data_IF_312654698839
#
_entry.id   IF_312654698839
#
_cell.length_a   1.000
_cell.length_b   1.000
_cell.length_c   1.000
_cell.angle_alpha   90.00
_cell.angle_beta   90.00
_cell.angle_gamma   90.00
#
_symmetry.space_group_name_H-M   'P 1'
#
loop_
_entity.id
_entity.type
_entity.pdbx_description
1 polymer ?
#
# COMPACT_ATOMS: atom_id res chain seq x y z
N UNK A 1 58.53 -12.05 -25.06
CA UNK A 1 57.87 -11.14 -26.55
C UNK A 1 55.90 -11.08 -25.15
N UNK A 2 55.60 -9.77 -24.79
CA UNK A 2 54.07 -10.08 -24.34
C UNK A 2 53.11 -10.59 -26.23
N UNK A 3 52.25 -11.26 -26.04
CA UNK A 3 51.31 -11.50 -27.03
C UNK A 3 49.88 -10.18 -27.13
N UNK A 4 50.35 -10.32 -27.97
CA UNK A 4 49.14 -9.21 -28.60
C UNK A 4 47.94 -9.05 -28.30
N UNK A 5 47.63 -10.02 -27.19
CA UNK A 5 46.08 -9.75 -26.23
C UNK A 5 46.58 -8.99 -24.93
N UNK A 6 47.26 -8.94 -24.56
CA UNK A 6 47.72 -7.61 -23.77
C UNK A 6 47.74 -6.60 -23.63
N UNK A 7 47.75 -5.88 -25.44
CA UNK A 7 47.61 -4.61 -25.59
C UNK A 7 46.26 -4.14 -25.25
N UNK A 8 45.62 -4.36 -25.64
CA UNK A 8 43.86 -4.27 -25.34
C UNK A 8 43.11 -3.70 -24.90
N UNK A 9 43.79 -4.04 -23.19
CA UNK A 9 42.71 -3.59 -22.24
C UNK A 9 43.80 -2.01 -20.93
N UNK A 10 44.73 -1.60 -21.83
CA UNK A 10 45.31 -0.72 -21.04
C UNK A 10 44.24 0.79 -21.03
N UNK A 11 43.39 0.90 -21.40
CA UNK A 11 42.54 2.34 -21.63
C UNK A 11 40.76 2.27 -21.01
N UNK A 12 40.43 1.06 -20.66
CA UNK A 12 39.28 1.05 -20.18
C UNK A 12 39.22 1.57 -19.11
N UNK A 13 38.85 2.86 -19.06
CA UNK A 13 38.39 3.06 -17.43
C UNK A 13 37.34 2.41 -16.69
N UNK A 14 37.63 1.44 -15.69
CA UNK A 14 36.63 0.86 -15.10
C UNK A 14 35.09 1.43 -15.02
N UNK A 15 34.16 0.60 -15.05
CA UNK A 15 32.72 1.39 -14.62
C UNK A 15 32.55 1.21 -13.65
N UNK A 16 32.73 2.68 -12.68
CA UNK A 16 32.42 2.58 -11.16
C UNK A 16 30.85 3.19 -10.90
N UNK A 17 30.96 3.95 -11.59
CA UNK A 17 29.50 4.81 -11.68
C UNK A 17 28.46 4.53 -13.05
N UNK A 18 26.98 5.02 -12.61
CA UNK A 18 26.11 5.04 -13.97
C UNK A 18 26.49 5.71 -14.94
N UNK A 19 27.47 7.28 -14.34
CA UNK A 19 27.38 8.37 -15.09
C UNK A 19 28.75 7.64 -16.36
N UNK A 20 30.08 6.56 -15.32
CA UNK A 20 31.01 5.73 -16.35
C UNK A 20 30.51 4.97 -17.15
N UNK A 21 29.77 4.32 -16.70
CA UNK A 21 28.52 3.25 -17.46
C UNK A 21 27.84 3.92 -18.66
N UNK A 22 27.16 4.73 -18.73
CA UNK A 22 26.46 5.70 -19.71
C UNK A 22 27.09 6.18 -20.81
N UNK A 23 28.52 6.92 -20.26
CA UNK A 23 29.48 7.21 -21.21
C UNK A 23 30.30 5.97 -21.97
N UNK A 24 30.46 4.65 -21.63
CA UNK A 24 30.97 3.91 -22.00
C UNK A 24 30.03 3.39 -23.14
N UNK A 25 28.35 3.64 -23.29
CA UNK A 25 27.21 2.77 -23.88
C UNK A 25 27.06 3.94 -25.08
N UNK A 26 27.38 5.33 -24.57
CA UNK A 26 27.16 6.19 -25.37
C UNK A 26 28.22 6.20 -26.48
N UNK A 27 29.94 5.73 -26.06
CA UNK A 27 30.82 5.26 -27.34
C UNK A 27 30.89 4.03 -27.80
N UNK A 28 29.89 3.04 -27.30
CA UNK A 28 29.59 1.23 -27.97
C UNK A 28 28.40 1.67 -29.03
N UNK A 29 27.43 2.38 -28.45
CA UNK A 29 26.10 2.47 -29.44
C UNK A 29 26.66 3.34 -30.98
N UNK A 30 26.83 2.21 -31.80
CA UNK A 30 27.13 2.70 -33.24
C UNK A 30 25.89 3.15 -33.85
N UNK A 31 24.57 2.71 -33.03
CA UNK A 31 23.05 2.68 -33.99
C UNK A 31 22.16 3.69 -33.08
N UNK A 32 23.03 5.03 -33.07
CA UNK A 32 21.83 5.61 -32.15
C UNK A 32 20.51 6.55 -32.95
N UNK A 33 19.60 5.10 -32.73
CA UNK A 33 18.08 5.32 -33.21
C UNK A 33 17.28 4.68 -32.43
N UNK A 34 16.28 5.15 -31.62
CA UNK A 34 15.39 4.82 -30.87
C UNK A 34 15.12 3.50 -31.15
N UNK A 35 14.40 3.44 -32.68
CA UNK A 35 13.94 1.92 -32.43
C UNK A 35 14.75 0.99 -32.65
N UNK A 36 15.89 0.65 -32.83
CA UNK A 36 17.39 0.11 -32.80
C UNK A 36 17.18 -0.48 -31.29
N UNK A 37 17.25 0.49 -30.39
CA UNK A 37 17.68 0.18 -29.04
C UNK A 37 15.93 -0.04 -28.40
N UNK A 38 15.21 -0.01 -28.94
CA UNK A 38 13.79 -0.59 -28.08
C UNK A 38 13.23 -1.93 -28.03
N UNK A 39 13.78 -2.30 -30.00
CA UNK A 39 13.78 -3.66 -30.47
C UNK A 39 14.52 -4.66 -29.73
N UNK A 40 15.58 -4.05 -29.33
CA UNK A 40 17.00 -4.80 -29.02
C UNK A 40 16.41 -5.16 -27.35
N UNK A 41 15.55 -4.22 -26.65
CA UNK A 41 15.25 -4.11 -25.22
C UNK A 41 14.04 -4.86 -25.28
N UNK A 42 13.45 -5.51 -26.53
CA UNK A 42 12.18 -5.96 -26.39
C UNK A 42 12.36 -7.82 -26.46
N UNK A 43 13.78 -7.65 -27.76
CA UNK A 43 14.60 -9.26 -27.71
C UNK A 43 15.05 -9.35 -26.51
N UNK A 44 15.51 -8.66 -25.60
CA UNK A 44 16.89 -9.27 -24.37
C UNK A 44 15.65 -9.61 -23.28
N UNK A 45 14.41 -8.82 -23.36
CA UNK A 45 13.48 -9.52 -22.79
C UNK A 45 12.27 -10.66 -22.66
N UNK A 46 12.79 -11.24 -24.19
CA UNK A 46 12.39 -12.48 -24.70
C UNK A 46 13.19 -13.40 -24.23
N UNK A 47 14.40 -13.74 -24.53
CA UNK A 47 15.51 -14.22 -24.32
C UNK A 47 15.49 -14.30 -22.37
N UNK A 48 16.05 -13.10 -21.97
CA UNK A 48 15.57 -13.65 -20.31
C UNK A 48 14.31 -14.45 -19.82
N UNK A 49 13.22 -14.45 -20.36
CA UNK A 49 12.19 -15.01 -20.72
C UNK A 49 12.13 -16.28 -20.88
N UNK A 50 12.94 -16.84 -21.65
CA UNK A 50 12.89 -17.91 -22.28
C UNK A 50 14.07 -18.63 -21.32
N UNK A 51 15.03 -18.05 -21.19
CA UNK A 51 16.00 -18.62 -19.91
C UNK A 51 15.04 -19.15 -18.74
N UNK A 52 14.01 -18.79 -17.86
CA UNK A 52 13.40 -18.90 -16.66
C UNK A 52 12.65 -19.94 -17.65
N UNK A 53 12.24 -19.89 -18.70
CA UNK A 53 11.25 -21.30 -19.15
C UNK A 53 11.65 -22.22 -18.80
N UNK A 54 12.98 -22.15 -19.36
CA UNK A 54 14.27 -23.79 -19.75
C UNK A 54 14.01 -24.11 -17.80
N UNK A 55 14.31 -23.24 -16.75
CA UNK A 55 14.52 -23.50 -15.73
C UNK A 55 13.55 -24.57 -14.56
N UNK A 56 11.77 -23.85 -15.03
CA UNK A 56 10.71 -24.20 -15.02
C UNK A 56 10.28 -25.56 -15.46
N UNK A 57 10.44 -25.89 -16.96
CA UNK A 57 10.17 -27.13 -17.45
C UNK A 57 11.30 -27.76 -17.29
N UNK A 58 12.72 -27.41 -17.60
CA UNK A 58 13.76 -28.50 -18.08
C UNK A 58 14.44 -29.16 -16.42
N UNK A 59 14.29 -28.12 -15.36
CA UNK A 59 14.90 -28.00 -14.36
C UNK A 59 16.33 -27.71 -14.07
N UNK A 60 17.18 -27.52 -15.20
CA UNK A 60 18.02 -27.18 -15.39
C UNK A 60 18.56 -25.62 -14.79
N UNK A 61 19.53 -25.97 -14.29
CA UNK A 61 19.75 -24.70 -13.15
C UNK A 61 21.19 -24.52 -13.20
N UNK A 62 22.12 -25.09 -14.27
CA UNK A 62 23.88 -25.52 -13.93
C UNK A 62 24.49 -23.90 -14.77
N UNK A 63 23.76 -23.83 -15.80
CA UNK A 63 24.08 -22.22 -16.82
C UNK A 63 23.07 -21.54 -16.18
N UNK A 64 21.62 -21.19 -15.29
CA UNK A 64 21.20 -20.67 -15.12
C UNK A 64 21.48 -18.48 -14.77
N UNK A 65 22.75 -19.15 -13.88
CA UNK A 65 23.35 -17.91 -13.12
C UNK A 65 24.18 -16.61 -14.01
N UNK A 66 24.72 -17.82 -15.28
CA UNK A 66 25.75 -17.16 -16.23
C UNK A 66 24.17 -16.47 -17.10
N UNK A 67 23.68 -17.04 -17.69
CA UNK A 67 22.32 -16.60 -18.82
C UNK A 67 21.64 -15.58 -18.19
N UNK A 68 21.41 -15.76 -17.14
CA UNK A 68 20.51 -14.27 -16.27
C UNK A 68 21.36 -13.18 -16.58
N UNK A 69 22.80 -13.46 -15.98
CA UNK A 69 23.53 -12.39 -15.96
C UNK A 69 23.81 -11.56 -17.67
N UNK A 70 23.74 -12.30 -18.70
CA UNK A 70 24.10 -11.71 -19.66
C UNK A 70 22.92 -11.20 -19.95
N UNK A 71 21.76 -11.51 -20.04
CA UNK A 71 20.50 -11.15 -20.12
C UNK A 71 20.22 -9.85 -19.70
N UNK A 72 20.71 -10.07 -18.18
CA UNK A 72 20.00 -8.79 -17.83
C UNK A 72 21.17 -7.28 -17.85
N UNK A 73 22.46 -7.95 -18.06
CA UNK A 73 23.60 -7.04 -19.06
C UNK A 73 22.73 -6.32 -19.54
N UNK A 74 22.20 -6.88 -20.73
CA UNK A 74 21.93 -6.73 -22.11
C UNK A 74 20.96 -6.09 -22.14
N UNK A 75 19.60 -6.41 -21.13
CA UNK A 75 18.73 -5.45 -21.00
C UNK A 75 19.42 -4.05 -20.34
N UNK A 76 20.14 -3.81 -19.34
CA UNK A 76 20.76 -3.15 -18.94
C UNK A 76 21.40 -1.78 -19.93
N UNK A 77 22.37 -2.46 -21.05
CA UNK A 77 23.00 -2.16 -21.97
C UNK A 77 21.97 -1.29 -22.82
N UNK A 78 20.59 -1.80 -23.02
CA UNK A 78 19.48 -1.11 -24.26
C UNK A 78 18.87 -0.07 -23.79
N UNK A 79 18.35 -0.25 -22.22
CA UNK A 79 18.38 0.62 -21.42
C UNK A 79 18.49 2.17 -21.54
N UNK A 80 20.15 1.39 -20.82
CA UNK A 80 20.85 3.23 -20.97
C UNK A 80 21.28 3.74 -22.38
N UNK A 81 20.75 3.12 -23.39
CA UNK A 81 21.22 3.57 -24.68
C UNK A 81 19.74 4.11 -25.14
N UNK A 82 18.84 3.72 -24.81
CA UNK A 82 17.94 4.81 -24.56
C UNK A 82 17.54 6.06 -23.81
N UNK A 83 18.30 5.77 -22.55
CA UNK A 83 18.59 6.97 -21.71
C UNK A 83 19.30 7.97 -22.30
N UNK A 84 20.39 7.30 -23.18
CA UNK A 84 21.28 8.16 -23.41
C UNK A 84 20.39 9.13 -24.83
N UNK A 85 20.04 8.69 -25.55
CA UNK A 85 19.50 9.17 -26.50
C UNK A 85 18.04 9.81 -26.13
N UNK A 86 17.11 10.27 -24.98
CA UNK A 86 16.74 10.54 -24.56
C UNK A 86 17.52 12.01 -23.54
N UNK A 87 18.60 11.94 -23.28
CA UNK A 87 19.20 12.64 -21.86
C UNK A 87 19.14 12.63 -20.94
N UNK A 88 18.19 11.59 -20.71
CA UNK A 88 17.94 10.99 -19.42
C UNK A 88 19.50 10.63 -18.70
N UNK A 89 19.71 11.36 -17.29
CA UNK A 89 21.12 10.87 -16.28
C UNK A 89 20.52 9.34 -15.29
N UNK A 90 20.99 8.79 -15.83
CA UNK A 90 20.54 6.97 -15.72
C UNK A 90 20.57 6.58 -13.66
N UNK A 91 21.72 7.96 -13.50
CA UNK A 91 21.92 8.15 -11.78
C UNK A 91 20.63 8.43 -11.37
N UNK A 92 20.11 9.31 -11.95
CA UNK A 92 18.63 10.32 -11.68
C UNK A 92 17.76 9.05 -11.37
N UNK A 93 17.37 8.57 -12.52
CA UNK A 93 16.65 6.98 -12.69
C UNK A 93 16.71 6.32 -11.42
N UNK A 94 17.92 5.86 -11.04
CA UNK A 94 18.00 5.06 -9.65
C UNK A 94 17.79 5.47 -8.82
N UNK A 95 18.30 7.15 -8.44
CA UNK A 95 18.14 7.35 -7.43
C UNK A 95 16.37 7.46 -7.06
N UNK A 96 15.44 7.81 -8.20
CA UNK A 96 14.09 7.51 -7.94
C UNK A 96 13.88 6.61 -7.97
N UNK A 97 13.80 5.74 -8.53
CA UNK A 97 13.56 4.29 -8.34
C UNK A 97 13.61 4.08 -7.02
N UNK A 98 15.35 4.10 -6.38
CA UNK A 98 15.27 3.93 -5.10
C UNK A 98 14.93 4.73 -3.93
N UNK A 99 14.41 6.03 -4.14
CA UNK A 99 13.38 6.87 -3.09
C UNK A 99 11.56 5.63 -3.59
N UNK A 100 11.36 5.46 -4.56
CA UNK A 100 10.25 4.79 -4.79
C UNK A 100 9.88 3.60 -4.31
N UNK A 101 10.97 2.82 -4.11
CA UNK A 101 10.71 1.23 -3.73
C UNK A 101 11.21 1.91 -2.21
N UNK A 102 11.97 2.69 -1.34
CA UNK A 102 11.78 2.79 0.36
C UNK A 102 10.46 3.24 0.33
N UNK A 103 9.88 4.09 -0.09
CA UNK A 103 8.54 4.70 0.01
C UNK A 103 7.65 3.71 0.39
N UNK A 104 7.09 2.42 -0.78
CA UNK A 104 6.65 1.64 -1.13
C UNK A 104 6.73 0.40 0.18
N UNK A 105 8.37 0.14 0.49
CA UNK A 105 8.65 -1.19 1.21
C UNK A 105 9.22 -0.54 2.45
N UNK A 106 9.44 0.61 3.12
CA UNK A 106 9.39 0.93 4.47
C UNK A 106 8.27 0.44 5.28
N UNK A 107 8.30 -0.20 6.74
CA UNK A 107 7.73 -0.14 7.63
C UNK A 107 6.71 1.28 8.27
N UNK A 108 7.54 2.08 7.83
CA UNK A 108 7.14 3.18 8.81
C UNK A 108 7.41 3.10 10.13
N UNK A 109 6.84 4.34 11.05
CA UNK A 109 6.58 4.66 12.52
C UNK A 109 5.18 4.76 13.04
N UNK A 110 4.67 4.65 14.07
CA UNK A 110 3.72 4.75 14.52
C UNK A 110 3.80 6.39 14.43
N UNK A 111 2.24 6.89 13.97
CA UNK A 111 1.82 8.26 13.49
C UNK A 111 1.20 8.29 14.36
N UNK A 112 1.73 9.91 14.87
CA UNK A 112 0.78 10.45 15.81
C UNK A 112 0.19 12.02 15.52
N UNK A 113 -0.99 12.31 14.71
CA UNK A 113 -1.51 13.40 14.28
C UNK A 113 -1.47 14.59 14.93
N UNK A 114 -1.89 13.92 16.20
CA UNK A 114 -2.46 14.44 17.10
C UNK A 114 -1.36 14.97 18.58
N UNK A 115 -0.62 14.65 18.60
CA UNK A 115 0.72 14.37 19.52
C UNK A 115 0.72 16.81 19.85
N UNK A 116 0.50 17.65 19.18
CA UNK A 116 0.03 19.04 19.44
C UNK A 116 -1.42 19.40 20.29
N UNK A 117 -2.04 18.67 19.75
CA UNK A 117 -3.54 19.02 20.80
C UNK A 117 -3.81 18.68 21.79
N UNK A 118 -4.95 19.27 22.56
CA UNK A 118 -5.04 18.91 23.93
C UNK A 118 -5.93 17.58 24.19
N UNK A 119 -6.07 17.11 25.01
CA UNK A 119 -6.58 15.81 25.54
C UNK A 119 -7.63 15.43 24.41
N UNK A 120 -8.84 16.86 24.56
CA UNK A 120 -10.03 16.29 24.29
C UNK A 120 -10.12 16.26 22.47
N UNK A 121 -9.30 16.71 21.74
CA UNK A 121 -8.66 17.01 20.30
C UNK A 121 -8.19 15.77 20.09
N UNK A 122 -7.74 14.80 20.89
CA UNK A 122 -7.03 13.92 20.31
C UNK A 122 -7.71 12.67 20.35
N UNK A 123 -7.01 11.90 19.29
CA UNK A 123 -7.91 10.14 19.98
C UNK A 123 -7.44 9.26 20.93
N UNK A 124 -8.32 8.73 21.45
CA UNK A 124 -7.70 7.89 22.70
C UNK A 124 -7.01 7.00 22.07
N UNK A 125 -5.94 6.42 22.71
CA UNK A 125 -5.12 5.98 22.25
C UNK A 125 -5.44 4.26 22.44
N UNK A 126 -6.23 3.66 23.75
CA UNK A 126 -6.71 2.52 23.43
C UNK A 126 -8.38 2.70 23.72
N UNK A 127 -9.03 1.71 22.93
CA UNK A 127 -11.05 2.54 22.76
C UNK A 127 -11.28 1.25 22.73
N UNK A 128 -12.70 0.74 23.04
CA UNK A 128 -13.36 -0.97 22.16
C UNK A 128 -15.19 0.06 21.87
N UNK A 129 -15.07 -0.92 20.87
CA UNK A 129 -15.81 -0.37 20.29
C UNK A 129 -17.04 -1.86 19.70
N UNK A 130 -18.46 -1.76 20.71
CA UNK A 130 -19.14 -3.02 20.15
C UNK A 130 -20.27 -2.98 18.68
N UNK A 131 -20.15 -3.73 18.36
CA UNK A 131 -21.10 -3.75 17.09
C UNK A 131 -22.19 -4.74 17.87
N UNK A 132 -23.45 -4.20 17.36
CA UNK A 132 -24.51 -5.09 17.80
C UNK A 132 -25.75 -5.07 17.39
N UNK A 133 -25.97 -5.88 17.05
CA UNK A 133 -27.35 -6.70 15.24
C UNK A 133 -28.78 -6.11 16.44
N UNK A 134 -29.26 -4.76 15.87
CA UNK A 134 -30.81 -4.43 16.13
C UNK A 134 -31.99 -4.75 15.03
N UNK A 135 -32.99 -5.60 14.99
CA UNK A 135 -33.90 -5.71 14.04
C UNK A 135 -34.50 -4.17 14.35
N UNK A 136 -34.95 -3.80 13.19
CA UNK A 136 -36.22 -2.83 13.11
C UNK A 136 -37.22 -2.66 12.57
N UNK A 137 -38.38 -3.67 12.76
CA UNK A 137 -39.03 -3.98 11.91
C UNK A 137 -38.36 -5.28 10.81
N UNK A 138 -38.41 -5.10 8.80
CA UNK A 138 -37.88 -6.20 8.52
C UNK A 138 -36.03 -5.56 8.00
N UNK A 139 -35.66 -4.40 8.35
CA UNK A 139 -34.29 -4.11 8.55
C UNK A 139 -33.73 -4.02 9.80
N UNK A 140 -32.17 -4.82 9.39
CA UNK A 140 -31.22 -5.00 10.88
C UNK A 140 -30.07 -3.53 10.36
N UNK A 141 -29.98 -3.15 11.57
CA UNK A 141 -29.26 -2.20 12.06
C UNK A 141 -28.36 -2.53 12.94
N UNK A 142 -26.85 -2.43 12.75
CA UNK A 142 -25.78 -2.45 13.63
C UNK A 142 -25.82 -1.04 14.54
N UNK A 143 -25.60 -1.40 15.25
CA UNK A 143 -25.50 0.07 16.61
C UNK A 143 -24.02 -0.40 16.75
N UNK A 144 -23.18 0.95 17.19
CA UNK A 144 -21.99 1.08 17.58
C UNK A 144 -22.15 1.75 19.16
N UNK A 145 -21.51 0.94 19.90
CA UNK A 145 -21.15 1.74 21.12
C UNK A 145 -19.56 1.89 21.40
N UNK A 146 -19.41 3.13 21.57
CA UNK A 146 -17.61 3.60 22.07
C UNK A 146 -17.85 3.40 23.35
N UNK A 147 -16.80 2.63 24.41
CA UNK A 147 -16.69 2.68 25.81
C UNK A 147 -17.50 2.48 26.76
N UNK A 148 -19.01 1.79 25.83
CA UNK A 148 -20.55 1.63 26.53
C UNK A 148 -21.54 2.70 26.24
N UNK A 149 -21.02 4.16 25.44
CA UNK A 149 -21.96 4.84 25.13
C UNK A 149 -22.29 4.72 23.87
N UNK A 150 -23.53 4.76 23.29
CA UNK A 150 -23.94 4.75 22.04
C UNK A 150 -23.17 5.93 21.15
N UNK A 151 -22.76 5.54 20.07
CA UNK A 151 -21.93 6.71 19.28
C UNK A 151 -22.27 6.58 17.75
N UNK A 152 -22.92 7.56 17.17
CA UNK A 152 -23.30 7.88 15.73
C UNK A 152 -24.54 7.47 15.52
N UNK A 153 -24.85 7.57 14.03
CA UNK A 153 -26.26 7.42 13.65
C UNK A 153 -26.28 5.70 13.12
N UNK A 154 -27.59 5.32 13.25
CA UNK A 154 -27.80 4.24 13.34
C UNK A 154 -27.39 3.56 11.60
N UNK A 155 -26.52 2.59 11.51
CA UNK A 155 -26.29 2.36 9.81
C UNK A 155 -27.09 1.60 9.93
N UNK A 156 -27.78 1.59 8.07
CA UNK A 156 -28.46 0.77 7.31
C UNK A 156 -27.86 0.02 6.48
N UNK A 157 -27.70 -1.57 6.31
CA UNK A 157 -27.49 -1.68 4.48
C UNK A 157 -28.34 -0.72 3.71
N UNK A 158 -27.47 -0.05 3.19
CA UNK A 158 -28.14 1.13 1.96
C UNK A 158 -27.16 0.36 0.62
N UNK A 159 -27.37 -1.17 0.38
CA UNK A 159 -27.11 -1.74 -0.26
C UNK A 159 -28.28 -2.72 -0.87
N UNK A 160 -28.46 -2.99 -2.20
CA UNK A 160 -29.55 -3.88 -2.98
C UNK A 160 -29.25 -5.30 -2.63
N UNK A 161 -28.28 -5.30 -2.23
CA UNK A 161 -28.31 -7.24 -1.40
C UNK A 161 -27.65 -6.90 0.05
N UNK A 162 -27.98 -8.02 1.08
CA UNK A 162 -27.28 -7.75 2.26
C UNK A 162 -25.75 -8.58 1.92
N UNK A 163 -25.13 -7.60 1.64
CA UNK A 163 -23.55 -7.79 1.43
C UNK A 163 -22.88 -7.72 2.85
N UNK A 164 -23.47 -7.37 3.67
CA UNK A 164 -22.62 -6.93 5.24
C UNK A 164 -21.96 -5.53 5.61
N UNK A 165 -21.87 -4.70 4.12
CA UNK A 165 -21.67 -3.04 4.17
C UNK A 165 -22.04 -2.39 5.83
N UNK A 166 -23.01 -2.88 6.42
CA UNK A 166 -23.49 -2.40 7.55
C UNK A 166 -22.25 -2.44 8.40
N UNK A 167 -21.59 -3.63 8.32
CA UNK A 167 -20.30 -3.52 9.37
C UNK A 167 -18.89 -2.59 9.05
N UNK A 168 -18.92 -2.03 7.94
CA UNK A 168 -18.13 -1.55 7.76
C UNK A 168 -17.26 -0.57 7.85
N UNK A 169 -17.60 0.17 8.86
CA UNK A 169 -17.14 1.18 10.31
C UNK A 169 -15.89 0.39 10.58
N UNK A 170 -15.62 -0.72 10.74
CA UNK A 170 -14.66 -1.10 11.08
C UNK A 170 -13.45 -0.92 10.24
N UNK A 171 -13.33 -0.25 9.43
CA UNK A 171 -12.33 -0.28 8.49
C UNK A 171 -11.99 1.51 8.76
N UNK A 172 -12.94 2.27 9.40
CA UNK A 172 -12.30 3.46 10.44
C UNK A 172 -11.95 3.08 11.01
N UNK A 173 -12.34 2.26 12.08
CA UNK A 173 -11.13 2.19 13.27
C UNK A 173 -9.79 1.49 12.82
N UNK A 174 -9.73 0.59 11.54
CA UNK A 174 -8.80 0.43 11.31
C UNK A 174 -7.31 1.44 10.57
N UNK A 175 -7.98 2.35 10.16
CA UNK A 175 -7.34 3.35 9.56
C UNK A 175 -6.49 4.00 11.03
N UNK A 176 -7.81 4.58 12.11
CA UNK A 176 -7.59 5.32 13.19
C UNK A 176 -5.98 4.22 13.92
N UNK A 177 -6.42 2.82 14.45
CA UNK A 177 -5.56 2.51 15.00
C UNK A 177 -4.43 1.80 14.07
N UNK A 178 -4.51 1.84 12.71
CA UNK A 178 -2.82 1.52 11.95
C UNK A 178 -2.42 2.78 11.67
N UNK A 179 -2.67 3.76 11.15
CA UNK A 179 -2.63 4.64 10.57
C UNK A 179 -2.28 5.92 11.29
N UNK A 180 -3.36 6.11 12.55
CA UNK A 180 -3.13 7.14 13.77
C UNK A 180 -3.89 7.94 12.43
N UNK A 181 -4.79 7.60 11.71
CA UNK A 181 -5.63 8.75 10.97
C UNK A 181 -7.12 8.15 10.45
N UNK A 182 -7.95 8.61 10.39
CA UNK A 182 -9.46 8.45 10.66
C UNK A 182 -10.24 9.71 10.92
N UNK A 183 -10.68 10.96 9.74
CA UNK A 183 -11.56 12.19 10.21
C UNK A 183 -12.89 11.47 10.30
N UNK A 184 -13.51 10.46 9.93
CA UNK A 184 -14.42 9.29 10.33
C UNK A 184 -14.60 9.34 12.03
N UNK A 185 -13.06 8.73 12.49
CA UNK A 185 -13.20 8.03 13.75
C UNK A 185 -13.07 9.40 14.90
N UNK A 186 -12.63 10.32 13.97
CA UNK A 186 -12.70 11.62 15.01
C UNK A 186 -14.22 12.68 15.15
N UNK A 187 -14.34 12.51 14.14
CA UNK A 187 -15.84 13.20 13.67
C UNK A 187 -17.07 12.41 14.90
N UNK A 188 -16.96 10.97 14.52
CA UNK A 188 -17.74 9.97 15.67
C UNK A 188 -17.64 10.28 16.96
N UNK A 189 -15.97 10.52 17.98
CA UNK A 189 -16.13 10.14 19.13
C UNK A 189 -15.54 11.80 19.44
N UNK A 190 -16.23 12.71 18.62
CA UNK A 190 -16.41 13.76 18.90
C UNK A 190 -14.87 14.72 19.27
N UNK A 191 -13.63 14.00 18.55
CA UNK A 191 -12.35 14.49 18.62
C UNK A 191 -12.14 15.14 17.42
N UNK A 192 -12.42 15.86 16.85
CA UNK A 192 -11.99 16.86 15.97
C UNK A 192 -10.78 18.01 16.55
N UNK A 193 -9.97 18.76 15.60
CA UNK A 193 -8.93 19.24 15.94
C UNK A 193 -9.46 20.81 15.56
N UNK A 194 -10.43 21.04 16.18
CA UNK A 194 -11.13 22.34 16.65
C UNK A 194 -10.31 23.66 16.90
N UNK A 195 -8.75 23.69 17.58
CA UNK A 195 -8.31 24.27 18.20
C UNK A 195 -7.50 25.34 17.16
N UNK A 196 -7.06 24.62 15.81
CA UNK A 196 -6.74 25.04 14.81
C UNK A 196 -7.49 24.59 13.26
N UNK A 197 -8.13 26.04 13.13
CA UNK A 197 -9.43 26.05 12.38
C UNK A 197 -8.65 25.26 10.44
N UNK A 198 -7.41 25.46 10.11
CA UNK A 198 -6.81 24.48 8.66
C UNK A 198 -6.82 23.28 9.12
N UNK A 199 -6.28 22.71 10.07
CA UNK A 199 -6.53 21.07 10.57
C UNK A 199 -8.18 21.03 10.91
N UNK A 200 -9.02 21.67 11.25
CA UNK A 200 -10.34 21.14 11.19
C UNK A 200 -11.10 21.16 9.69
N UNK A 201 -10.60 22.29 9.27
CA UNK A 201 -11.03 22.39 7.47
C UNK A 201 -10.51 20.87 6.57
N UNK A 202 -9.03 20.86 6.93
CA UNK A 202 -8.70 20.26 5.51
C UNK A 202 -8.51 19.15 5.81
N UNK A 203 -8.12 18.54 7.59
CA UNK A 203 -7.66 17.03 7.89
C UNK A 203 -8.78 16.14 8.44
N UNK A 204 -9.64 17.20 9.13
CA UNK A 204 -10.64 16.60 10.04
C UNK A 204 -12.13 16.69 9.44
N UNK A 205 -11.91 17.67 8.07
CA UNK A 205 -13.27 18.16 7.51
C UNK A 205 -13.98 17.42 6.19
N UNK A 206 -14.76 17.79 5.84
CA UNK A 206 -15.53 16.81 5.12
C UNK A 206 -15.13 16.61 3.94
N UNK A 207 -14.36 17.09 3.31
CA UNK A 207 -13.21 16.75 1.90
C UNK A 207 -12.38 14.90 2.72
N UNK A 208 -12.25 15.29 3.56
CA UNK A 208 -10.81 14.05 4.30
C UNK A 208 -11.54 12.99 4.78
N UNK A 209 -12.77 13.18 5.30
CA UNK A 209 -14.19 12.43 5.43
C UNK A 209 -14.87 11.46 4.20
N UNK A 210 -15.10 12.15 2.90
CA UNK A 210 -15.80 11.82 2.15
C UNK A 210 -14.31 11.00 1.11
N UNK A 211 -13.41 11.52 1.09
CA UNK A 211 -11.84 10.69 0.61
C UNK A 211 -11.62 9.32 1.83
N UNK A 212 -11.84 9.12 3.14
CA UNK A 212 -12.16 7.98 3.84
C UNK A 212 -13.03 7.18 3.18
N UNK A 213 -14.17 7.70 3.28
CA UNK A 213 -15.31 6.72 3.12
C UNK A 213 -15.08 6.36 1.50
N UNK A 214 -14.97 6.67 0.20
CA UNK A 214 -14.36 6.46 -0.49
C UNK A 214 -13.11 5.20 -0.79
N UNK A 215 -12.28 5.72 0.13
CA UNK A 215 -11.11 4.07 0.31
C UNK A 215 -11.81 2.88 0.96
N UNK A 216 -12.89 2.99 2.18
CA UNK A 216 -13.60 2.07 2.61
C UNK A 216 -14.25 1.73 1.61
N UNK A 217 -15.13 1.98 0.66
CA UNK A 217 -16.01 1.63 -0.49
C UNK A 217 -15.42 0.90 -1.53
N UNK A 218 -13.97 1.45 -2.12
CA UNK A 218 -13.47 1.09 -2.69
C UNK A 218 -13.04 -0.17 -2.15
N UNK A 219 -12.18 -0.40 -1.62
CA UNK A 219 -11.54 -1.84 -0.68
C UNK A 219 -12.87 -2.91 -0.47
N UNK A 220 -13.53 -2.20 -0.08
CA UNK A 220 -14.96 -3.04 0.29
C UNK A 220 -15.09 -4.11 -1.19
N UNK A 221 -15.56 -3.17 -1.86
CA UNK A 221 -16.27 -3.64 -3.02
C UNK A 221 -14.79 -4.38 -4.23
N UNK A 222 -13.73 -4.08 -4.25
CA UNK A 222 -12.48 -4.93 -4.15
C UNK A 222 -12.62 -6.64 -3.51
N UNK A 223 -12.97 -6.80 -2.81
CA UNK A 223 -12.74 -7.44 -2.01
C UNK A 223 -12.71 -9.19 -2.41
N UNK A 224 -13.73 -9.35 -3.09
CA UNK A 224 -14.65 -10.65 -3.84
C UNK A 224 -13.46 -10.84 -4.93
N UNK A 225 -12.77 -10.14 -5.47
CA UNK A 225 -11.70 -10.36 -6.64
C UNK A 225 -10.14 -10.26 -6.34
N UNK A 226 -10.06 -10.21 -4.67
CA UNK A 226 -8.57 -10.18 -4.39
C UNK A 226 -9.10 -11.38 -2.93
N UNK A 227 -10.07 -12.15 -3.00
CA UNK A 227 -9.85 -13.41 -1.84
C UNK A 227 -10.30 -13.11 -0.87
N UNK A 228 -11.11 -11.79 -0.52
CA UNK A 228 -11.30 -11.28 1.05
C UNK A 228 -10.16 -10.47 1.32
N UNK A 229 -9.06 -10.56 1.16
CA UNK A 229 -7.77 -9.93 1.56
C UNK A 229 -7.28 -10.82 2.50
N UNK A 230 -7.59 -11.90 2.65
CA UNK A 230 -7.01 -13.27 3.34
C UNK A 230 -5.66 -13.56 3.61
N UNK A 231 -4.88 -13.26 2.76
CA UNK A 231 -3.45 -12.88 2.31
C UNK A 231 -2.84 -11.77 1.85
N UNK A 232 -1.55 -11.70 2.55
CA UNK A 232 -0.92 -10.42 2.51
C UNK A 232 -1.14 -10.28 0.55
N UNK A 233 -0.98 -11.01 -0.17
CA UNK A 233 -0.25 -10.86 -1.66
C UNK A 233 -2.01 -10.46 -2.15
N UNK A 234 -2.82 -10.54 -1.47
CA UNK A 234 -4.43 -9.76 -1.80
C UNK A 234 -4.57 -8.25 -2.15
N UNK A 235 -3.57 -7.61 -1.41
CA UNK A 235 -3.12 -6.02 -1.29
C UNK A 235 -1.61 -5.97 -2.50
N UNK A 236 -2.52 -5.89 -3.35
CA UNK A 236 -1.46 -5.40 -4.11
C UNK A 236 -0.92 -3.82 -4.56
N UNK A 237 0.09 -3.27 -5.24
CA UNK A 237 0.75 -2.54 -5.74
C UNK A 237 0.22 -1.23 -6.59
N UNK A 238 -0.99 -2.01 -6.98
CA UNK A 238 -1.99 -0.80 -8.33
C UNK A 238 -2.83 -0.45 -6.70
N UNK A 239 -3.32 -1.05 -5.72
CA UNK A 239 -4.63 -0.66 -5.17
C UNK A 239 -3.26 0.13 -4.34
N UNK A 240 -2.44 -0.28 -3.61
CA UNK A 240 -1.69 0.96 -2.39
C UNK A 240 -1.76 2.11 -3.48
N UNK A 241 -0.96 1.99 -4.42
CA UNK A 241 -0.89 3.73 -5.33
C UNK A 241 -1.92 4.25 -5.59
N UNK A 242 -3.10 3.72 -6.11
CA UNK A 242 -4.37 4.19 -6.32
C UNK A 242 -4.59 5.06 -4.72
N UNK A 243 -4.73 4.34 -3.56
CA UNK A 243 -5.06 4.85 -2.16
C UNK A 243 -3.78 6.13 -1.83
N UNK A 244 -3.44 5.99 -2.16
CA UNK A 244 -1.78 7.12 -1.93
C UNK A 244 -1.94 8.42 -2.62
N UNK A 245 -2.59 8.17 -3.60
CA UNK A 245 -2.98 9.17 -5.00
C UNK A 245 -4.86 9.90 -4.23
N UNK A 246 -5.08 9.39 -3.73
CA UNK A 246 -6.25 9.75 -2.86
C UNK A 246 -5.99 10.57 -1.92
N UNK A 247 -5.24 10.02 -1.53
CA UNK A 247 -4.85 10.64 0.15
C UNK A 247 -3.30 11.95 -0.32
N UNK A 248 -2.93 12.12 -1.52
CA UNK A 248 -1.92 12.39 -1.31
C UNK A 248 -2.18 13.91 -0.80
N UNK A 249 -3.10 14.94 -0.67
CA UNK A 249 -3.29 16.17 0.24
C UNK A 249 -3.94 16.30 1.36
N UNK A 250 -3.91 14.96 2.30
CA UNK A 250 -3.98 14.87 3.90
C UNK A 250 -2.66 14.27 4.29
N UNK A 251 -3.16 14.69 5.57
CA UNK A 251 -1.52 14.12 6.52
C UNK A 251 -1.24 12.90 6.09
N UNK A 252 -2.11 12.24 6.27
CA UNK A 252 -2.03 10.51 6.32
C UNK A 252 -1.39 9.86 4.63
N UNK A 253 -0.35 10.89 3.69
CA UNK A 253 0.07 10.64 3.10
C UNK A 253 1.69 10.54 3.73
N UNK A 254 1.90 10.97 5.13
CA UNK A 254 2.76 10.47 5.56
C UNK A 254 3.32 8.46 5.73
N UNK A 255 2.05 8.28 5.77
CA UNK A 255 1.96 6.79 6.23
C UNK A 255 2.50 6.02 4.61
N UNK A 256 3.09 4.69 5.11
CA UNK A 256 3.70 4.00 4.22
C UNK A 256 2.88 3.14 3.72
N UNK A 257 2.84 2.89 2.25
CA UNK A 257 2.10 1.65 1.58
C UNK A 257 1.86 0.58 2.53
N UNK A 258 2.93 0.01 3.59
CA UNK A 258 2.84 -1.39 4.10
C UNK A 258 1.90 -0.87 5.55
N UNK A 259 1.51 0.45 5.84
CA UNK A 259 0.98 0.55 7.22
C UNK A 259 -0.42 0.87 6.39
N UNK A 260 -1.12 1.19 4.72
CA UNK A 260 -1.74 0.69 4.16
C UNK A 260 -2.13 -0.24 4.03
N UNK A 261 -1.66 -1.07 3.94
CA UNK A 261 -1.86 -2.45 3.69
C UNK A 261 -2.32 -3.51 4.99
N UNK A 262 -1.10 -3.25 6.17
CA UNK A 262 -1.91 -3.54 7.41
C UNK A 262 -2.99 -2.79 8.03
N UNK A 263 -3.35 -2.15 7.54
CA UNK A 263 -4.85 -1.60 7.83
C UNK A 263 -6.08 -1.58 7.24
N UNK A 264 -6.38 -2.24 6.12
CA UNK A 264 -7.08 -2.97 5.00
C UNK A 264 -6.86 -4.55 5.56
N UNK A 265 -5.70 -5.09 5.97
CA UNK A 265 -5.66 -6.44 6.16
C UNK A 265 -6.17 -6.89 7.64
N UNK A 266 -6.25 -6.17 8.40
CA UNK A 266 -6.54 -5.90 9.56
C UNK A 266 -8.55 -5.80 9.83
N UNK A 267 -8.51 -4.42 9.47
CA UNK A 267 -9.87 -3.85 8.62
C UNK A 267 -11.09 -5.24 8.43
N UNK A 268 -10.47 -5.90 7.15
CA UNK A 268 -10.95 -6.69 6.30
C UNK A 268 -10.77 -8.14 7.23
N UNK A 269 -9.83 -8.24 8.22
CA UNK A 269 -10.25 -9.46 9.39
C UNK A 269 -11.24 -9.01 9.99
N UNK A 270 -11.06 -7.55 10.91
CA UNK A 270 -12.05 -7.79 11.99
C UNK A 270 -13.72 -7.70 11.34
N UNK A 271 -14.04 -6.89 10.22
CA UNK A 271 -14.75 -7.29 9.21
C UNK A 271 -15.35 -8.31 8.73
N UNK A 272 -14.56 -9.43 8.63
CA UNK A 272 -15.29 -10.77 8.78
C UNK A 272 -15.49 -11.70 9.83
N UNK A 273 -14.68 -11.39 10.96
CA UNK A 273 -15.33 -11.80 11.84
C UNK A 273 -16.51 -11.11 12.66
N UNK A 274 -16.68 -9.78 12.78
CA UNK A 274 -18.05 -9.45 12.78
C UNK A 274 -19.29 -9.82 11.69
N UNK A 275 -18.93 -9.80 10.46
CA UNK A 275 -20.11 -10.66 9.69
C UNK A 275 -20.32 -11.81 10.31
N UNK A 276 -19.44 -12.41 10.52
CA UNK A 276 -19.53 -14.13 10.32
C UNK A 276 -20.22 -14.46 11.92
N UNK A 277 -20.11 -13.08 12.85
CA UNK A 277 -20.68 -13.70 14.09
C UNK A 277 -22.14 -12.80 14.91
N UNK A 278 -22.49 -11.95 13.51
CA UNK A 278 -22.98 -10.88 13.75
C UNK A 278 -22.86 -9.66 14.88
N UNK A 279 -21.96 -9.47 15.27
CA UNK A 279 -21.55 -8.30 15.97
C UNK A 279 -20.14 -8.60 16.52
N UNK A 280 -20.48 -8.36 17.67
CA UNK A 280 -18.42 -8.27 18.66
C UNK A 280 -18.21 -7.17 19.27
N UNK A 281 -17.24 -6.68 19.97
CA UNK A 281 -16.43 -6.23 20.32
C UNK A 281 -15.39 -5.85 19.60
N UNK A 282 -14.90 -4.65 18.94
CA UNK A 282 -13.42 -4.06 18.66
C UNK A 282 -12.71 -3.53 19.47
N UNK A 283 -11.49 -3.90 20.16
CA UNK A 283 -10.24 -3.31 20.84
C UNK A 283 -9.31 -2.55 20.10
N UNK A 284 -9.38 -1.03 20.09
CA UNK A 284 -8.78 -0.37 19.16
C UNK A 284 -7.25 -0.26 19.64
N UNK A 285 -6.13 0.11 19.08
CA UNK A 285 -4.94 0.03 19.61
C UNK A 285 -4.01 0.61 18.88
N UNK A 286 -4.08 2.19 19.06
CA UNK A 286 -2.94 3.28 18.54
C UNK A 286 -1.36 3.19 18.37
N UNK A 287 -1.28 2.40 19.72
CA UNK A 287 -0.04 2.72 19.85
C UNK A 287 0.72 1.36 19.35
N UNK A 288 0.08 -0.15 19.68
CA UNK A 288 0.23 -1.19 18.97
C UNK A 288 0.14 -1.26 17.11
N UNK A 289 -0.97 -0.48 16.87
CA UNK A 289 -1.17 -0.59 15.48
C UNK A 289 -2.31 -1.60 15.32
N UNK A 290 -3.24 -1.98 15.96
CA UNK A 290 -3.71 -3.47 16.79
C UNK A 290 -5.42 -3.11 16.81
N UNK A 291 -5.81 -3.97 16.02
CA UNK A 291 -7.57 -4.66 15.57
C UNK A 291 -7.39 -5.75 16.09
N UNK A 292 -8.47 -6.33 17.53
CA UNK A 292 -8.45 -7.13 18.40
C UNK A 292 -9.89 -7.38 18.05
N UNK A 293 -9.99 -8.22 17.75
CA UNK A 293 -12.09 -8.91 17.92
C UNK A 293 -12.43 -9.45 18.89
N UNK A 294 -13.09 -9.76 19.11
CA UNK A 294 -13.57 -10.73 20.58
C UNK A 294 -14.94 -10.93 20.59
N UNK A 295 -15.97 -11.86 20.38
CA UNK A 295 -17.11 -12.38 19.64
C UNK A 295 -18.30 -11.94 21.25
N UNK A 296 -19.27 -11.47 20.65
CA UNK A 296 -20.44 -11.42 21.72
C UNK A 296 -20.38 -11.69 22.41
N UNK A 297 -20.64 -11.79 23.54
CA UNK A 297 -21.01 -12.51 24.66
C UNK A 297 -22.12 -13.04 24.56
N UNK A 298 -22.45 -14.83 24.52
CA UNK A 298 -23.53 -15.29 24.96
C UNK A 298 -24.22 -15.19 26.27
N UNK A 299 -25.26 -14.41 26.46
CA UNK A 299 -26.05 -14.06 27.29
C UNK A 299 -26.73 -16.17 27.72
N UNK A 300 -26.13 -16.71 29.08
CA UNK A 300 -26.65 -18.07 29.04
C UNK A 300 -28.17 -17.22 29.49
N UNK A 301 -29.41 -17.76 29.06
CA UNK A 301 -29.96 -17.74 29.53
C UNK A 301 -30.34 -18.47 30.69
N UNK A 302 -30.44 -17.41 32.29
CA UNK A 302 -31.08 -18.51 32.86
C UNK A 302 -32.40 -18.39 33.46
#
# INVERSE_FOLDING_TARGET
MPTTSDRKDRGRKPVRTFADYQAMVERTDERKKVIVSLLGLAGELGDLNSTFKKLVLQRDSQTLRGDLREEIGDILWYLTSLAVLHKIPLQEVARESARKAERLYSQGEVNRFDDGFDHEERLPRQFSVTFSEKRNGKQLLVRIMVSGVIVGDTLTDNAHKGDGYRYHDVFHLAYAAVLGWSPVVRRLLRRKRRSDPRIDEIEDGGRAVVVEEAISALVFNEAPQRAWYSEESSVDIGLLKTIIRLTAGLEVHRCTAKQWKAAILQGYSAFKQLKDHCGGRIDVDLDRQTLTYHPPQTVEDS
#
